data_IF_172839287358
#
_entry.id   IF_172839287358
#
_cell.length_a   1.000
_cell.length_b   1.000
_cell.length_c   1.000
_cell.angle_alpha   90.00
_cell.angle_beta   90.00
_cell.angle_gamma   90.00
#
_symmetry.space_group_name_H-M   'P 1'
#
loop_
_entity.id
_entity.type
_entity.pdbx_description
1 polymer ?
#
# COMPACT_ATOMS: atom_id res chain seq x y z
N UNK A 1 4.85 -6.77 -29.16
CA UNK A 1 4.50 -8.56 -27.73
C UNK A 1 4.42 -7.75 -26.74
N UNK A 2 4.93 -6.73 -25.55
CA UNK A 2 4.74 -6.06 -24.83
C UNK A 2 3.67 -5.53 -24.55
N UNK A 3 2.71 -4.21 -26.09
CA UNK A 3 1.78 -3.75 -25.96
C UNK A 3 0.99 -4.85 -25.85
N UNK A 4 0.82 -5.91 -27.22
CA UNK A 4 -0.34 -6.92 -27.25
C UNK A 4 -0.83 -7.70 -25.96
N UNK A 5 0.53 -7.76 -24.93
CA UNK A 5 0.23 -8.76 -23.53
C UNK A 5 -0.62 -8.20 -23.01
N UNK A 6 0.06 -6.86 -22.93
CA UNK A 6 -0.76 -5.75 -21.62
C UNK A 6 -2.27 -5.15 -22.23
N UNK A 7 -2.32 -4.94 -23.40
CA UNK A 7 -4.02 -4.81 -24.03
C UNK A 7 -4.67 -5.82 -23.74
N UNK A 8 -4.25 -7.00 -23.55
CA UNK A 8 -5.30 -8.31 -23.60
C UNK A 8 -4.61 -9.47 -22.52
N UNK A 9 -4.28 -9.10 -21.58
CA UNK A 9 -3.59 -9.49 -20.67
C UNK A 9 -4.76 -8.84 -19.03
N UNK A 10 -4.69 -9.72 -17.67
CA UNK A 10 -5.57 -9.55 -16.79
C UNK A 10 -5.40 -8.58 -16.16
N UNK A 11 -5.69 -7.16 -16.16
CA UNK A 11 -5.57 -5.32 -15.40
C UNK A 11 -6.12 -5.66 -14.27
N UNK A 12 -6.05 -5.51 -12.92
CA UNK A 12 -6.61 -4.84 -12.32
C UNK A 12 -5.99 -3.37 -11.65
N UNK A 13 -7.50 -2.23 -10.96
CA UNK A 13 -6.54 -1.13 -10.47
C UNK A 13 -6.41 -1.29 -8.98
N UNK A 14 -5.01 -0.48 -8.49
CA UNK A 14 -4.96 -0.46 -7.45
C UNK A 14 -5.03 0.70 -6.78
N UNK A 15 -6.52 0.54 -5.95
CA UNK A 15 -7.05 1.98 -5.58
C UNK A 15 -5.63 2.44 -4.78
N UNK A 16 -5.56 1.95 -3.53
CA UNK A 16 -4.35 2.97 -2.69
C UNK A 16 -3.48 3.66 -3.24
N UNK A 17 -3.02 2.76 -4.83
CA UNK A 17 -1.98 4.00 -5.46
C UNK A 17 -2.20 4.61 -6.77
N UNK A 18 -3.38 4.19 -7.02
CA UNK A 18 -4.34 4.85 -8.20
C UNK A 18 -3.77 4.78 -9.39
N UNK A 19 -3.54 3.76 -10.07
CA UNK A 19 -3.09 3.24 -10.89
C UNK A 19 -3.38 1.21 -11.58
N UNK A 20 -3.74 1.64 -12.42
CA UNK A 20 -3.73 -0.04 -13.20
C UNK A 20 -2.43 -1.10 -13.32
N UNK A 21 -2.60 -1.93 -12.30
CA UNK A 21 -1.87 -2.86 -12.63
C UNK A 21 -2.20 -4.46 -13.65
N UNK A 22 -0.65 -4.90 -14.44
CA UNK A 22 -1.01 -6.02 -15.02
C UNK A 22 -0.79 -7.32 -14.45
N UNK A 23 -1.00 -8.02 -14.40
CA UNK A 23 -0.60 -9.63 -13.89
C UNK A 23 -0.01 -10.66 -14.87
N UNK A 24 0.88 -9.82 -16.03
CA UNK A 24 1.74 -10.58 -16.66
C UNK A 24 3.31 -10.76 -15.92
N UNK A 25 3.22 -11.29 -15.00
CA UNK A 25 4.46 -11.55 -14.60
C UNK A 25 5.56 -11.78 -15.27
N UNK A 26 5.51 -12.76 -16.25
CA UNK A 26 6.46 -13.54 -17.05
C UNK A 26 7.32 -12.17 -17.75
N UNK A 27 6.51 -11.73 -18.50
CA UNK A 27 6.86 -10.23 -19.62
C UNK A 27 7.37 -9.22 -18.78
N UNK A 28 6.28 -8.62 -17.97
CA UNK A 28 7.24 -7.56 -16.92
C UNK A 28 8.61 -8.67 -15.87
N UNK A 29 8.62 -9.47 -15.49
CA UNK A 29 9.89 -10.06 -15.33
C UNK A 29 10.71 -10.33 -16.27
N UNK A 30 10.63 -10.64 -17.38
CA UNK A 30 12.13 -10.52 -18.90
C UNK A 30 12.29 -8.75 -18.80
N UNK A 31 11.22 -7.91 -18.94
CA UNK A 31 11.90 -6.46 -18.83
C UNK A 31 12.89 -5.79 -17.48
N UNK A 32 12.07 -6.57 -16.30
CA UNK A 32 12.85 -6.13 -15.23
C UNK A 32 14.33 -6.57 -15.11
N UNK A 33 14.60 -7.27 -15.95
CA UNK A 33 16.14 -8.09 -16.03
C UNK A 33 16.86 -7.71 -16.85
N UNK A 34 16.30 -7.09 -18.16
CA UNK A 34 16.94 -6.32 -19.19
C UNK A 34 17.28 -4.83 -18.65
N UNK A 35 16.23 -4.55 -17.59
CA UNK A 35 16.79 -3.28 -16.98
C UNK A 35 17.83 -3.42 -16.03
N UNK A 36 17.75 -4.70 -15.72
CA UNK A 36 18.77 -4.92 -14.36
C UNK A 36 20.03 -5.13 -15.12
N UNK A 37 19.98 -5.75 -16.23
CA UNK A 37 21.19 -6.02 -16.80
C UNK A 37 21.99 -5.20 -17.38
N UNK A 38 21.05 -3.81 -17.78
CA UNK A 38 21.80 -2.41 -18.29
C UNK A 38 22.30 -1.54 -17.28
N UNK A 39 21.48 -1.49 -16.13
CA UNK A 39 21.66 -0.75 -14.74
C UNK A 39 23.35 -1.35 -14.31
N UNK A 40 23.37 -2.99 -13.86
CA UNK A 40 24.64 -3.62 -13.55
C UNK A 40 25.56 -3.39 -14.85
N UNK A 41 25.38 -3.36 -16.06
CA UNK A 41 26.65 -3.24 -16.70
C UNK A 41 27.42 -2.08 -16.79
N UNK A 42 27.04 -0.51 -16.38
CA UNK A 42 27.32 0.53 -15.93
C UNK A 42 28.79 0.08 -15.00
N UNK A 43 27.89 -0.44 -13.98
CA UNK A 43 29.08 -0.43 -12.69
C UNK A 43 30.39 -1.26 -13.18
N UNK A 44 29.62 -2.48 -13.98
CA UNK A 44 30.73 -3.47 -14.49
C UNK A 44 32.14 -3.20 -15.52
N UNK A 45 31.39 -1.57 -16.40
CA UNK A 45 32.28 -0.77 -17.25
C UNK A 45 33.41 0.09 -15.92
N UNK A 46 32.03 0.70 -15.43
CA UNK A 46 33.12 1.65 -14.30
C UNK A 46 34.19 1.10 -13.62
N UNK A 47 34.13 0.06 -13.13
CA UNK A 47 35.11 -0.89 -12.45
C UNK A 47 36.21 -1.45 -13.44
N UNK A 48 35.90 -1.46 -14.56
CA UNK A 48 36.98 -1.74 -15.94
C UNK A 48 37.62 -1.06 -15.98
N UNK A 49 36.76 0.29 -16.05
CA UNK A 49 37.69 1.09 -16.53
C UNK A 49 38.60 2.02 -14.95
N UNK A 50 38.18 1.86 -14.04
CA UNK A 50 38.81 2.20 -12.88
C UNK A 50 40.22 1.48 -13.17
N UNK A 51 40.35 -0.29 -13.03
CA UNK A 51 41.44 -0.85 -12.76
C UNK A 51 42.32 -0.21 -13.96
N UNK A 52 42.03 -0.04 -15.06
CA UNK A 52 43.20 0.62 -16.67
C UNK A 52 43.73 2.13 -16.41
N UNK A 53 42.53 2.89 -15.90
CA UNK A 53 43.26 4.44 -15.73
C UNK A 53 43.96 4.84 -14.79
N UNK A 54 44.20 6.07 -14.71
CA UNK A 54 45.61 6.18 -13.69
C UNK A 54 44.68 6.89 -12.75
N UNK A 55 45.59 6.87 -11.39
CA UNK A 55 44.54 7.66 -10.39
C UNK A 55 43.97 8.55 -10.33
N UNK A 56 43.84 9.86 -10.66
CA UNK A 56 43.57 11.06 -10.62
C UNK A 56 41.66 10.36 -11.57
N UNK A 57 41.88 10.05 -12.59
CA UNK A 57 40.93 9.12 -13.01
C UNK A 57 39.89 8.61 -12.81
N UNK A 58 40.23 7.66 -11.85
CA UNK A 58 39.52 6.57 -11.10
C UNK A 58 38.62 7.28 -10.35
N UNK A 59 39.14 7.86 -9.65
CA UNK A 59 38.41 8.73 -8.50
C UNK A 59 37.05 9.32 -9.02
N UNK A 60 37.61 10.11 -10.32
CA UNK A 60 36.35 10.86 -10.88
C UNK A 60 35.14 9.80 -11.70
N UNK A 61 35.93 8.75 -11.89
CA UNK A 61 34.96 7.36 -12.52
C UNK A 61 34.15 6.89 -11.03
N UNK A 62 34.76 6.80 -10.23
CA UNK A 62 33.87 6.73 -9.16
C UNK A 62 32.59 6.90 -8.31
N UNK A 63 32.95 8.40 -8.44
CA UNK A 63 32.03 9.23 -8.50
C UNK A 63 31.37 9.14 -9.13
N UNK A 64 31.18 9.63 -10.54
CA UNK A 64 30.15 9.34 -11.88
C UNK A 64 29.48 7.84 -11.15
N UNK A 65 30.55 6.61 -10.94
CA UNK A 65 29.36 5.51 -10.63
C UNK A 65 28.43 5.26 -9.95
N UNK A 66 28.85 6.42 -8.60
CA UNK A 66 27.91 6.40 -7.59
C UNK A 66 27.27 7.31 -7.89
N UNK A 67 27.35 8.22 -8.34
CA UNK A 67 26.02 9.08 -9.18
C UNK A 67 25.29 8.73 -9.76
N UNK A 68 25.24 7.62 -10.69
CA UNK A 68 24.56 6.47 -11.74
C UNK A 68 24.30 5.53 -10.89
N UNK A 69 24.34 5.55 -9.31
CA UNK A 69 23.67 4.39 -8.85
C UNK A 69 22.42 4.91 -7.87
N UNK A 70 23.28 6.40 -7.50
CA UNK A 70 22.09 6.95 -6.82
C UNK A 70 20.77 6.81 -7.42
N UNK A 71 21.13 7.76 -8.87
CA UNK A 71 19.90 8.39 -9.78
C UNK A 71 18.82 6.65 -10.59
N UNK A 72 19.51 5.39 -9.92
CA UNK A 72 19.33 4.27 -10.74
C UNK A 72 18.87 3.20 -9.96
N UNK A 73 19.71 2.73 -9.14
CA UNK A 73 19.35 1.51 -8.29
C UNK A 73 18.26 2.04 -6.88
N UNK A 74 18.53 3.21 -6.49
CA UNK A 74 17.57 3.63 -5.13
C UNK A 74 16.09 3.77 -5.76
N UNK A 75 15.63 4.73 -7.01
CA UNK A 75 14.65 4.14 -7.34
C UNK A 75 14.24 2.72 -8.07
N UNK A 76 15.05 1.91 -8.33
CA UNK A 76 14.76 0.50 -8.65
C UNK A 76 14.63 -0.35 -7.36
N UNK A 77 14.78 -0.34 -6.22
CA UNK A 77 14.48 -0.55 -4.75
C UNK A 77 13.65 0.22 -4.67
N UNK A 78 13.07 0.83 -4.71
CA UNK A 78 11.81 1.75 -4.02
C UNK A 78 10.62 1.28 -4.81
N UNK A 79 10.99 1.25 -6.94
CA UNK A 79 9.57 0.67 -6.70
C UNK A 79 9.73 -0.54 -6.29
N UNK A 80 10.31 -1.10 -6.54
CA UNK A 80 10.12 -2.76 -5.98
C UNK A 80 9.20 -2.89 -4.79
N UNK A 81 9.75 -1.71 -3.61
CA UNK A 81 8.66 -1.66 -2.17
C UNK A 81 7.62 -1.14 -2.65
N UNK A 82 7.51 -0.08 -3.65
CA UNK A 82 5.85 -0.09 -3.74
C UNK A 82 4.87 -0.92 -4.55
N UNK A 83 6.04 -1.51 -5.20
CA UNK A 83 5.31 -2.77 -5.83
C UNK A 83 4.44 -3.73 -5.24
N UNK A 84 5.56 -3.72 -4.17
CA UNK A 84 5.10 -5.00 -3.01
C UNK A 84 4.28 -4.23 -1.56
N UNK A 85 4.05 -3.18 -2.36
CA UNK A 85 3.05 -2.70 -0.94
C UNK A 85 3.21 -2.12 0.15
N UNK A 86 5.23 -2.14 0.03
CA UNK A 86 5.42 -1.55 1.42
C UNK A 86 5.85 -0.11 1.43
N UNK A 87 5.96 0.60 -0.03
CA UNK A 87 5.71 2.08 -0.02
C UNK A 87 4.43 2.34 -0.55
N UNK A 88 4.02 3.80 -0.25
CA UNK A 88 3.21 4.07 -1.29
C UNK A 88 3.81 4.79 -2.69
N UNK A 89 2.52 4.60 -3.18
CA UNK A 89 2.96 5.45 -4.81
C UNK A 89 3.17 6.35 -4.77
N UNK A 90 2.79 7.19 -3.98
CA UNK A 90 3.12 8.66 -4.20
C UNK A 90 4.54 9.23 -3.47
N UNK A 91 4.64 8.26 -2.43
CA UNK A 91 6.19 8.45 -1.82
C UNK A 91 7.36 7.93 -2.59
N UNK A 92 6.99 6.72 -3.37
CA UNK A 92 7.76 6.03 -4.38
C UNK A 92 8.32 6.80 -5.56
N UNK A 93 7.11 8.30 -5.80
CA UNK A 93 7.97 9.03 -7.26
C UNK A 93 7.91 10.06 -6.62
N UNK A 94 7.94 10.56 -5.84
CA UNK A 94 8.66 11.62 -5.12
C UNK A 94 10.09 11.34 -4.94
N UNK A 95 10.75 10.18 -4.00
CA UNK A 95 11.42 9.55 -3.93
C UNK A 95 12.27 9.29 -5.29
N UNK A 96 11.46 8.75 -6.55
CA UNK A 96 12.23 8.27 -7.72
C UNK A 96 12.50 9.48 -8.85
N UNK A 97 12.01 10.93 -8.47
CA UNK A 97 11.94 12.27 -8.84
C UNK A 97 13.61 12.86 -8.70
N UNK A 98 13.29 12.62 -7.37
CA UNK A 98 14.32 13.32 -5.92
C UNK A 98 15.67 12.80 -6.53
N UNK A 99 15.90 11.80 -6.69
CA UNK A 99 16.97 10.75 -6.97
C UNK A 99 17.22 10.89 -8.31
N UNK A 100 16.65 10.81 -9.51
CA UNK A 100 16.51 11.22 -10.65
C UNK A 100 17.52 12.24 -10.96
N UNK A 101 16.58 13.46 -10.75
CA UNK A 101 17.18 14.67 -10.55
C UNK A 101 18.42 14.91 -10.24
N UNK A 102 19.03 14.62 -8.74
CA UNK A 102 19.97 14.60 -7.99
C UNK A 102 21.26 13.63 -8.57
N UNK A 103 21.09 12.76 -8.80
CA UNK A 103 22.19 11.60 -9.86
C UNK A 103 22.60 12.28 -10.82
N UNK A 104 21.76 12.32 -11.77
CA UNK A 104 22.10 12.92 -12.96
C UNK A 104 22.69 13.95 -13.30
N UNK A 105 22.39 15.03 -12.71
CA UNK A 105 22.64 16.44 -12.09
C UNK A 105 24.45 16.44 -11.81
N UNK A 106 24.37 15.12 -10.44
CA UNK A 106 26.00 15.17 -10.21
C UNK A 106 26.99 14.63 -11.04
N UNK A 107 26.27 13.51 -11.94
CA UNK A 107 26.97 12.90 -12.77
C UNK A 107 27.38 13.95 -13.98
N UNK A 108 26.67 15.02 -14.26
CA UNK A 108 26.49 15.96 -15.27
C UNK A 108 27.69 16.88 -15.07
N UNK A 109 28.09 17.22 -13.30
CA UNK A 109 28.70 17.90 -12.85
C UNK A 109 30.28 17.35 -12.70
N UNK A 110 30.15 16.14 -12.42
CA UNK A 110 31.55 15.81 -12.34
C UNK A 110 32.03 15.63 -14.03
N UNK A 111 31.37 14.97 -14.98
CA UNK A 111 31.64 14.91 -15.99
C UNK A 111 32.25 16.40 -16.41
N UNK A 112 31.49 17.89 -16.47
CA UNK A 112 31.94 18.88 -16.68
C UNK A 112 33.01 19.26 -16.13
N UNK A 113 32.97 19.15 -14.92
CA UNK A 113 33.90 19.38 -14.13
C UNK A 113 35.67 18.73 -14.41
N UNK A 114 35.55 17.32 -14.92
CA UNK A 114 36.86 16.46 -14.79
C UNK A 114 36.99 16.07 -16.59
N UNK A 115 36.08 16.92 -17.48
CA UNK A 115 36.61 16.84 -19.17
C UNK A 115 37.13 18.04 -19.19
N UNK A 116 37.94 17.69 -20.58
CA UNK A 116 38.74 18.24 -21.21
C UNK A 116 37.92 20.12 -21.91
N UNK A 117 36.57 19.21 -21.65
CA UNK A 117 35.71 20.88 -22.63
C UNK A 117 35.45 21.54 -21.83
N UNK A 118 35.84 22.91 -22.42
CA UNK A 118 36.20 24.50 -21.53
C UNK A 118 34.62 24.34 -22.15
N UNK A 119 33.72 23.77 -21.21
CA UNK A 119 32.31 24.59 -20.79
C UNK A 119 33.08 26.12 -19.98
N UNK A 120 32.04 26.73 -20.33
CA UNK A 120 32.18 28.61 -19.29
C UNK A 120 31.72 28.22 -18.28
N UNK A 121 32.39 28.68 -17.62
CA UNK A 121 31.91 28.73 -16.04
C UNK A 121 30.31 29.45 -15.45
N UNK A 122 30.09 30.56 -16.45
CA UNK A 122 28.57 30.38 -16.86
C UNK A 122 27.72 29.49 -16.69
N UNK A 123 28.18 28.51 -17.99
CA UNK A 123 27.09 27.41 -18.16
C UNK A 123 27.05 26.64 -16.54
N UNK A 124 28.21 26.14 -15.99
CA UNK A 124 28.15 25.28 -14.94
C UNK A 124 27.30 26.07 -13.39
N UNK A 125 27.87 27.38 -13.37
CA UNK A 125 26.79 28.22 -12.63
C UNK A 125 25.09 27.85 -13.14
N UNK A 126 24.55 28.34 -14.22
CA UNK A 126 23.42 28.41 -14.59
C UNK A 126 22.45 26.79 -14.57
N UNK A 127 23.62 25.84 -14.69
CA UNK A 127 23.08 24.30 -14.93
C UNK A 127 23.13 24.03 -13.41
N UNK A 128 23.99 24.69 -12.05
CA UNK A 128 23.20 24.34 -10.82
C UNK A 128 22.10 25.27 -10.19
N UNK A 129 22.25 26.20 -10.91
CA UNK A 129 20.69 27.31 -10.31
C UNK A 129 19.66 26.23 -10.69
N UNK A 130 19.73 25.91 -12.40
CA UNK A 130 18.54 24.85 -12.85
C UNK A 130 18.24 24.01 -11.77
N UNK A 131 18.89 23.21 -11.38
CA UNK A 131 18.99 22.09 -10.31
C UNK A 131 18.14 22.40 -9.35
N UNK A 132 18.99 23.57 -8.42
CA UNK A 132 18.16 23.59 -7.15
C UNK A 132 16.72 24.20 -7.41
N UNK A 133 16.38 24.90 -8.20
CA UNK A 133 15.26 25.26 -8.56
C UNK A 133 13.98 23.91 -9.01
N UNK A 134 15.01 23.38 -9.78
CA UNK A 134 14.03 21.88 -9.99
C UNK A 134 13.99 20.62 -8.61
N UNK A 135 14.90 20.71 -7.72
CA UNK A 135 14.90 20.39 -6.13
C UNK A 135 13.68 21.32 -5.36
N UNK A 136 13.91 22.34 -5.59
CA UNK A 136 12.74 23.35 -5.00
C UNK A 136 11.64 23.04 -5.05
N UNK A 137 11.26 23.07 -6.30
CA UNK A 137 9.91 22.25 -6.91
C UNK A 137 9.62 21.18 -6.33
N UNK A 138 10.29 20.08 -6.60
CA UNK A 138 10.13 18.70 -6.41
C UNK A 138 9.89 18.74 -4.76
N UNK A 139 10.20 19.48 -4.02
CA UNK A 139 9.83 19.80 -2.48
C UNK A 139 8.49 20.18 -2.13
N UNK A 140 8.46 21.11 -2.95
CA UNK A 140 7.27 22.36 -2.46
C UNK A 140 5.93 20.96 -3.38
N UNK A 141 6.03 20.42 -4.05
CA UNK A 141 5.22 19.55 -4.91
C UNK A 141 4.95 18.64 -4.08
N UNK A 142 5.94 17.81 -3.44
CA UNK A 142 5.97 16.61 -2.01
C UNK A 142 4.82 17.62 -0.58
N UNK A 143 5.35 18.72 -0.95
CA UNK A 143 4.24 19.40 0.87
C UNK A 143 3.02 19.88 0.38
N UNK A 144 2.82 19.81 -1.31
CA UNK A 144 1.40 20.39 -1.32
C UNK A 144 0.29 19.06 -1.52
N UNK A 145 1.37 18.08 -1.90
CA UNK A 145 0.71 16.28 -2.11
C UNK A 145 0.75 16.27 -0.51
N UNK A 146 0.87 16.21 0.47
CA UNK A 146 1.23 16.19 1.95
C UNK A 146 -0.32 16.62 2.46
N UNK A 147 0.33 17.84 2.14
CA UNK A 147 -1.09 19.05 2.83
C UNK A 147 -2.42 18.73 2.16
N UNK A 148 -2.40 18.71 0.77
CA UNK A 148 -3.70 17.91 0.13
C UNK A 148 -4.33 16.60 0.84
N UNK A 149 -3.47 15.36 0.59
CA UNK A 149 -4.01 14.31 1.14
C UNK A 149 -4.62 14.41 2.86
N UNK A 150 -4.11 15.22 3.73
CA UNK A 150 -4.36 15.04 5.17
C UNK A 150 -5.48 16.43 4.91
N UNK A 151 -5.80 17.12 3.97
CA UNK A 151 -6.45 17.77 4.09
C UNK A 151 -7.80 17.40 3.81
N UNK A 152 -8.03 16.76 3.00
CA UNK A 152 -8.83 15.74 2.54
C UNK A 152 -9.33 15.05 3.72
N UNK A 153 -8.36 14.11 4.30
CA UNK A 153 -8.88 13.19 5.04
C UNK A 153 -9.41 13.85 6.57
N UNK A 154 -8.99 14.63 6.99
CA UNK A 154 -9.33 15.90 7.85
C UNK A 154 -11.05 16.27 7.67
N UNK A 155 -10.98 16.62 5.82
CA UNK A 155 -12.13 17.47 6.22
C UNK A 155 -13.29 16.21 5.97
N UNK A 156 -13.42 14.98 5.41
CA UNK A 156 -14.15 13.55 5.53
C UNK A 156 -14.12 13.10 6.65
N UNK A 157 -13.22 13.33 7.81
CA UNK A 157 -13.53 12.84 8.88
C UNK A 157 -14.50 13.71 9.98
N UNK A 158 -14.64 15.23 9.74
CA UNK A 158 -14.96 16.13 9.83
C UNK A 158 -16.91 16.04 9.43
N UNK A 159 -16.78 15.95 7.78
CA UNK A 159 -18.10 15.60 7.56
C UNK A 159 -19.01 14.09 8.18
N UNK A 160 -18.14 13.01 8.00
CA UNK A 160 -18.78 12.03 9.03
C UNK A 160 -19.13 12.07 10.42
N UNK A 161 -18.32 12.78 11.10
CA UNK A 161 -18.76 13.32 12.79
C UNK A 161 -20.18 14.06 12.96
N UNK A 162 -19.90 15.23 11.71
CA UNK A 162 -21.44 15.60 11.31
C UNK A 162 -22.52 15.10 11.38
N UNK A 163 -22.22 14.09 10.51
CA UNK A 163 -23.57 13.28 9.48
C UNK A 163 -23.54 12.32 10.97
N UNK A 164 -22.88 11.95 11.42
CA UNK A 164 -23.13 10.76 12.53
C UNK A 164 -24.28 11.53 13.81
N UNK A 165 -23.75 12.79 14.25
CA UNK A 165 -24.60 14.34 14.83
C UNK A 165 -25.27 14.46 14.34
N UNK A 166 -25.93 15.18 13.14
CA UNK A 166 -27.43 15.80 12.85
C UNK A 166 -27.91 14.98 11.91
N UNK A 167 -27.37 14.12 10.97
CA UNK A 167 -28.06 13.45 9.87
C UNK A 167 -27.34 14.42 8.63
N UNK A 168 -26.92 15.43 8.49
CA UNK A 168 -26.74 16.21 7.28
C UNK A 168 -25.54 15.50 6.40
N UNK A 169 -25.41 15.51 5.59
CA UNK A 169 -24.83 14.57 4.64
C UNK A 169 -23.77 15.47 3.65
N UNK A 170 -22.84 14.97 3.23
CA UNK A 170 -22.08 15.63 2.44
C UNK A 170 -22.33 15.21 0.84
N UNK A 171 -22.19 16.26 -0.19
CA UNK A 171 -22.96 15.67 -1.35
C UNK A 171 -22.19 14.66 -2.01
N UNK A 172 -20.96 14.00 -1.76
CA UNK A 172 -20.04 12.77 -2.10
C UNK A 172 -19.83 11.52 -1.36
N UNK A 173 -20.68 11.67 -0.03
CA UNK A 173 -21.12 10.62 0.60
C UNK A 173 -21.95 9.49 0.48
N UNK A 174 -21.28 8.26 0.47
CA UNK A 174 -22.21 7.40 -0.87
C UNK A 174 -23.33 6.87 0.28
N UNK A 175 -22.57 6.33 1.08
CA UNK A 175 -23.09 5.51 2.52
C UNK A 175 -22.63 5.89 4.01
N UNK A 176 -23.22 5.71 4.73
CA UNK A 176 -23.09 5.35 5.91
C UNK A 176 -23.88 4.45 6.80
N UNK A 177 -23.12 3.36 7.70
CA UNK A 177 -23.29 2.54 7.97
C UNK A 177 -23.16 2.69 9.50
N UNK A 178 -24.02 1.99 10.59
CA UNK A 178 -23.97 2.13 11.95
C UNK A 178 -23.50 0.28 11.82
N UNK A 179 -22.87 0.24 12.97
CA UNK A 179 -22.58 -1.38 13.48
C UNK A 179 -22.61 -1.44 14.77
N UNK A 180 -23.67 -2.00 15.32
CA UNK A 180 -23.84 -2.59 16.69
C UNK A 180 -23.35 -3.86 16.80
N UNK A 181 -22.68 -4.69 18.35
CA UNK A 181 -22.59 -5.81 18.48
C UNK A 181 -23.84 -6.72 18.37
N UNK A 182 -24.93 -6.52 18.45
CA UNK A 182 -26.14 -7.04 19.08
C UNK A 182 -26.58 -6.99 17.79
N UNK A 183 -26.91 -5.70 16.61
CA UNK A 183 -27.74 -5.92 15.49
C UNK A 183 -26.95 -6.05 14.33
N UNK A 184 -25.88 -5.84 14.19
CA UNK A 184 -24.87 -6.18 13.31
C UNK A 184 -24.58 -4.93 12.42
N UNK A 185 -24.34 -5.05 11.11
CA UNK A 185 -24.37 -3.76 10.28
C UNK A 185 -25.89 -3.68 9.76
N UNK A 186 -25.98 -2.01 9.82
CA UNK A 186 -27.03 -1.72 9.50
C UNK A 186 -26.80 -0.23 8.72
N UNK A 187 -27.47 0.36 7.56
CA UNK A 187 -27.51 1.51 6.97
C UNK A 187 -28.12 2.77 7.23
N UNK A 188 -27.42 3.63 7.80
CA UNK A 188 -27.91 5.33 8.54
C UNK A 188 -28.29 5.75 7.24
N UNK A 189 -26.93 6.11 6.49
CA UNK A 189 -27.89 6.64 4.83
C UNK A 189 -27.01 5.75 3.65
N UNK A 190 -27.64 6.00 2.72
CA UNK A 190 -27.42 5.15 1.34
C UNK A 190 -27.60 6.63 -0.08
N UNK A 191 -27.02 6.02 -0.59
CA UNK A 191 -27.60 6.84 -2.61
C UNK A 191 -28.01 5.87 -3.04
N UNK A 192 -27.63 4.84 -3.37
CA UNK A 192 -28.03 3.43 -4.07
C UNK A 192 -28.38 2.07 -2.93
N UNK A 193 -28.71 0.92 -3.61
CA UNK A 193 -29.42 -0.21 -3.14
C UNK A 193 -28.84 -0.68 -1.85
N UNK A 194 -29.27 -1.32 -0.83
CA UNK A 194 -28.64 -2.22 0.36
C UNK A 194 -27.88 -2.95 0.14
N UNK A 195 -26.76 -2.98 -0.67
CA UNK A 195 -25.66 -3.84 -0.49
C UNK A 195 -24.73 -3.65 0.17
N UNK A 196 -24.44 -4.51 1.50
CA UNK A 196 -22.98 -4.10 2.18
C UNK A 196 -22.06 -4.14 1.75
N UNK A 197 -20.96 -3.71 2.06
CA UNK A 197 -19.46 -3.63 1.04
C UNK A 197 -19.05 -5.21 1.98
N UNK A 198 -18.44 -6.23 1.19
CA UNK A 198 -18.20 -7.59 1.59
C UNK A 198 -17.33 -7.50 3.08
N UNK A 199 -17.34 -8.22 4.04
CA UNK A 199 -16.32 -8.47 5.26
C UNK A 199 -16.64 -7.26 6.24
N UNK A 200 -17.53 -6.57 5.69
CA UNK A 200 -17.68 -5.26 7.16
C UNK A 200 -17.85 -5.30 8.30
N UNK A 201 -19.02 -6.43 9.04
CA UNK A 201 -19.37 -7.17 10.03
C UNK A 201 -18.12 -7.59 10.37
N UNK A 202 -17.53 -8.37 10.02
CA UNK A 202 -16.01 -8.81 10.05
C UNK A 202 -15.37 -8.35 10.92
N UNK A 203 -14.95 -7.13 10.40
CA UNK A 203 -13.86 -5.75 10.69
C UNK A 203 -14.28 -5.40 11.72
N UNK A 204 -15.48 -4.93 11.87
CA UNK A 204 -15.84 -4.27 13.38
C UNK A 204 -15.82 -4.99 14.26
N UNK A 205 -16.15 -6.22 14.30
CA UNK A 205 -16.33 -7.46 15.35
C UNK A 205 -14.88 -7.45 16.04
N UNK A 206 -13.74 -7.68 15.07
CA UNK A 206 -12.28 -7.43 15.28
C UNK A 206 -11.79 -6.11 15.70
N UNK A 207 -12.59 -5.25 15.28
CA UNK A 207 -12.39 -3.90 16.11
C UNK A 207 -12.93 -3.77 17.30
N UNK A 208 -14.19 -3.66 17.66
CA UNK A 208 -14.49 -4.25 18.90
C UNK A 208 -13.90 -4.91 20.26
N UNK A 209 -13.15 -6.09 19.13
CA UNK A 209 -12.88 -6.78 20.39
C UNK A 209 -11.34 -6.35 20.89
N UNK A 210 -10.37 -5.76 19.45
CA UNK A 210 -9.43 -5.01 19.65
C UNK A 210 -9.73 -4.03 20.63
N UNK A 211 -10.62 -2.84 20.90
CA UNK A 211 -10.63 -2.05 21.75
C UNK A 211 -11.00 -2.79 23.35
N UNK A 212 -12.16 -3.80 23.50
CA UNK A 212 -12.19 -4.44 24.77
C UNK A 212 -11.25 -4.83 25.47
N UNK A 213 -9.98 -5.53 24.50
CA UNK A 213 -8.86 -5.79 25.19
C UNK A 213 -7.91 -4.83 25.81
N UNK A 214 -7.73 -3.55 24.30
CA UNK A 214 -6.93 -2.07 25.12
C UNK A 214 -7.12 -1.64 25.93
N UNK A 215 -8.46 -1.57 26.06
CA UNK A 215 -8.93 -0.92 27.16
C UNK A 215 -8.71 -1.69 28.84
N UNK A 216 -8.87 -3.08 29.15
CA UNK A 216 -8.29 -3.85 30.12
C UNK A 216 -7.54 -4.08 30.69
N UNK A 217 -6.93 -3.17 31.78
CA UNK A 217 -5.39 -3.14 32.33
C UNK A 217 -5.39 -4.52 33.03
N UNK A 218 -6.09 -5.61 32.76
CA UNK A 218 -6.64 -7.16 33.15
C UNK A 218 -5.41 -8.09 32.43
N UNK A 219 -4.85 -8.92 33.38
CA UNK A 219 -4.23 -10.07 33.35
C UNK A 219 -4.42 -10.62 31.77
N UNK A 220 -3.44 -10.30 30.54
CA UNK A 220 -3.51 -10.34 29.50
C UNK A 220 -3.44 -12.01 29.17
N UNK A 221 -3.71 -13.07 29.94
CA UNK A 221 -3.14 -14.64 29.97
C UNK A 221 -4.54 -15.14 29.52
N UNK A 222 -5.76 -14.94 28.99
CA UNK A 222 -6.72 -15.15 28.68
C UNK A 222 -7.58 -14.31 27.95
N UNK A 223 -6.62 -14.27 26.72
CA UNK A 223 -7.60 -13.62 25.33
C UNK A 223 -8.61 -14.12 24.83
N UNK A 224 -8.50 -15.53 24.36
CA UNK A 224 -9.10 -16.32 24.21
C UNK A 224 -10.48 -16.79 24.87
N UNK A 225 -10.02 -16.40 25.99
CA UNK A 225 -11.65 -16.36 26.93
C UNK A 225 -12.50 -15.36 26.64
N UNK A 226 -12.44 -14.37 26.16
CA UNK A 226 -13.24 -12.91 25.94
C UNK A 226 -14.37 -13.56 24.77
N UNK A 227 -15.37 -13.44 25.50
CA UNK A 227 -16.88 -14.11 24.41
C UNK A 227 -16.96 -13.01 23.40
N UNK A 228 -16.36 -11.54 23.07
CA UNK A 228 -16.04 -10.91 21.86
C UNK A 228 -14.97 -11.61 20.63
N UNK A 229 -14.03 -12.56 21.13
CA UNK A 229 -13.08 -13.33 20.66
C UNK A 229 -13.51 -14.30 20.31
N UNK A 230 -14.41 -14.93 21.07
CA UNK A 230 -15.00 -16.76 20.46
C UNK A 230 -15.68 -16.23 19.75
N UNK A 231 -16.39 -15.71 19.96
CA UNK A 231 -17.69 -15.13 18.81
C UNK A 231 -17.04 -14.44 17.16
N UNK A 232 -16.07 -14.41 17.00
CA UNK A 232 -15.38 -14.22 16.09
C UNK A 232 -15.42 -15.68 14.91
N UNK A 233 -16.08 -15.02 13.36
CA UNK A 233 -16.18 -16.32 12.73
C UNK A 233 -14.40 -16.87 12.51
N UNK A 234 -14.93 -18.41 11.88
CA UNK A 234 -13.64 -18.98 11.78
C UNK A 234 -12.33 -18.31 11.30
N UNK A 235 -12.74 -18.22 10.01
CA UNK A 235 -11.48 -17.28 9.13
C UNK A 235 -11.07 -15.79 10.00
N UNK A 236 -11.24 -15.71 11.27
CA UNK A 236 -10.94 -14.41 11.34
C UNK A 236 -10.38 -14.84 12.66
N UNK A 237 -9.88 -16.52 13.53
CA UNK A 237 -8.96 -16.80 14.73
C UNK A 237 -7.97 -16.58 14.49
N UNK A 238 -7.49 -16.25 13.17
CA UNK A 238 -6.03 -15.68 12.98
C UNK A 238 -5.52 -14.47 14.59
N UNK A 239 -6.73 -14.00 13.88
CA UNK A 239 -6.89 -12.27 14.96
C UNK A 239 -6.79 -12.66 16.62
N UNK A 240 -7.49 -14.14 17.04
CA UNK A 240 -7.74 -14.57 18.62
C UNK A 240 -6.05 -15.49 18.60
N UNK A 241 -6.00 -16.04 17.68
CA UNK A 241 -4.05 -16.68 17.69
C UNK A 241 -3.22 -15.68 18.34
N UNK A 242 -3.01 -14.35 17.28
CA UNK A 242 -2.52 -13.14 17.39
C UNK A 242 -2.50 -12.96 18.64
N UNK A 243 -3.59 -12.17 19.14
CA UNK A 243 -3.73 -11.50 20.56
C UNK A 243 -2.99 -12.61 21.44
N UNK A 244 -3.55 -13.40 21.53
CA UNK A 244 -3.27 -14.78 22.58
C UNK A 244 -1.82 -14.11 22.92
N UNK A 245 -1.23 -14.94 21.82
CA UNK A 245 0.43 -14.89 21.40
C UNK A 245 1.18 -13.28 21.62
N UNK A 246 0.05 -12.85 21.41
CA UNK A 246 1.02 -10.83 21.62
C UNK A 246 0.40 -10.41 23.02
N UNK A 247 0.01 -11.12 24.53
CA UNK A 247 -0.39 -10.52 25.67
C UNK A 247 0.56 -9.79 26.29
N UNK A 248 1.91 -10.14 26.38
CA UNK A 248 2.86 -9.49 26.58
C UNK A 248 3.72 -8.61 26.21
N UNK A 249 3.15 -7.80 25.13
CA UNK A 249 3.86 -6.58 24.82
C UNK A 249 3.69 -4.96 25.07
N UNK A 250 4.95 -4.16 25.09
CA UNK A 250 4.74 -3.28 25.40
C UNK A 250 4.16 -2.11 24.82
N UNK A 251 3.79 -2.12 23.69
CA UNK A 251 3.03 -1.35 22.98
C UNK A 251 2.12 -2.32 21.60
N UNK A 252 0.84 -2.44 22.34
CA UNK A 252 0.02 -3.06 21.32
C UNK A 252 -0.68 -2.26 20.56
N UNK A 253 -0.97 -0.80 20.01
CA UNK A 253 -1.15 -0.29 19.13
C UNK A 253 -0.31 0.07 18.21
N UNK A 254 0.79 0.18 18.50
CA UNK A 254 1.88 -0.27 17.23
C UNK A 254 2.10 -1.20 16.91
N UNK A 255 1.63 -2.45 17.50
CA UNK A 255 2.40 -4.03 17.24
C UNK A 255 0.76 -4.01 16.37
N UNK A 256 -0.85 -3.81 16.91
CA UNK A 256 -1.78 -3.93 15.83
C UNK A 256 -1.61 -3.13 14.58
N UNK A 257 -1.32 -2.16 14.49
CA UNK A 257 -0.94 -1.30 13.26
C UNK A 257 -0.04 -2.11 12.14
N UNK A 258 1.22 -2.51 12.90
CA UNK A 258 2.22 -3.14 12.17
C UNK A 258 1.94 -4.80 11.02
N UNK A 259 1.05 -5.40 12.40
CA UNK A 259 -0.32 -6.54 11.74
C UNK A 259 -0.89 -5.83 10.27
N UNK A 260 -1.55 -4.68 10.87
CA UNK A 260 -2.37 -4.76 9.68
C UNK A 260 -2.21 -4.14 8.38
N UNK A 261 -0.80 -3.57 8.69
CA UNK A 261 0.35 -3.25 6.99
C UNK A 261 0.64 -4.65 6.75
N UNK A 262 1.17 -5.61 7.68
CA UNK A 262 1.27 -7.21 7.09
C UNK A 262 0.29 -7.78 6.60
N UNK A 263 -0.46 -7.93 6.80
CA UNK A 263 -1.96 -8.59 6.59
C UNK A 263 -2.17 -7.85 5.10
N UNK A 264 -2.57 -6.77 5.36
CA UNK A 264 -2.64 -5.90 3.45
C UNK A 264 -1.69 -6.23 2.48
N UNK A 265 -0.13 -6.14 3.03
CA UNK A 265 1.01 -7.04 2.10
C UNK A 265 0.91 -8.35 1.46
N UNK A 266 0.05 -8.89 2.94
CA UNK A 266 -0.21 -10.42 2.29
C UNK A 266 -1.50 -10.59 1.28
N UNK A 267 -2.22 -10.07 1.41
CA UNK A 267 -3.17 -9.60 0.49
C UNK A 267 -2.88 -9.60 -0.95
N UNK A 268 -1.83 -8.20 -1.08
CA UNK A 268 -0.93 -8.18 -2.47
C UNK A 268 -1.06 -9.04 -3.29
N UNK A 269 0.67 -9.70 -2.33
CA UNK A 269 1.31 -10.65 -2.50
C UNK A 269 0.49 -11.87 -3.23
N UNK A 270 -0.75 -12.11 -2.64
CA UNK A 270 -1.37 -13.41 -3.01
C UNK A 270 -2.03 -12.50 -4.68
N UNK A 271 -2.66 -11.28 -4.02
CA UNK A 271 -3.23 -10.83 -5.96
C UNK A 271 -2.32 -10.85 -6.84
N UNK A 272 -1.10 -10.74 -6.55
CA UNK A 272 -0.02 -10.79 -7.75
C UNK A 272 0.37 -11.96 -8.56
N UNK A 273 -0.24 -13.38 -7.53
CA UNK A 273 0.57 -14.36 -8.28
C UNK A 273 -0.71 -14.29 -9.60
N UNK A 274 -0.24 -14.66 -10.77
CA UNK A 274 -1.32 -14.91 -11.68
C UNK A 274 -2.56 -15.77 -11.54
N UNK A 275 -3.65 -15.91 -12.07
CA UNK A 275 -4.63 -16.66 -12.28
C UNK A 275 -4.10 -18.22 -12.93
N UNK A 276 -3.37 -18.27 -13.69
CA UNK A 276 -2.77 -19.57 -14.35
C UNK A 276 -1.63 -19.98 -13.43
N UNK A 277 -1.17 -19.53 -12.61
CA UNK A 277 -0.14 -20.28 -11.81
C UNK A 277 -0.63 -20.19 -10.28
N UNK A 278 -1.65 -21.23 -10.09
CA UNK A 278 -2.25 -21.53 -9.21
C UNK A 278 -1.26 -22.38 -8.17
N UNK A 279 -0.45 -23.37 -8.76
CA UNK A 279 0.48 -23.95 -8.03
C UNK A 279 1.26 -23.29 -7.06
N UNK A 280 1.69 -22.01 -7.90
CA UNK A 280 2.50 -21.35 -7.30
C UNK A 280 1.88 -20.64 -5.70
N UNK A 281 0.68 -20.36 -5.97
CA UNK A 281 0.04 -19.91 -4.57
C UNK A 281 -0.27 -20.99 -4.01
N UNK A 282 -0.52 -22.14 -4.11
CA UNK A 282 -0.06 -23.65 -3.29
C UNK A 282 0.65 -23.46 -2.20
N UNK A 283 2.06 -23.51 -3.18
CA UNK A 283 3.47 -23.54 -2.62
C UNK A 283 3.53 -22.52 -1.33
N UNK A 284 3.51 -21.22 -2.21
CA UNK A 284 3.39 -19.84 -1.34
C UNK A 284 2.68 -20.20 0.05
N UNK A 285 1.45 -20.40 0.21
CA UNK A 285 0.52 -20.55 1.35
C UNK A 285 1.26 -21.79 2.31
N UNK A 286 1.84 -22.89 1.70
CA UNK A 286 2.64 -23.73 2.60
C UNK A 286 4.05 -23.31 3.08
N UNK A 287 4.34 -22.35 2.31
CA UNK A 287 5.96 -21.92 2.65
C UNK A 287 5.88 -20.88 3.59
N UNK A 288 4.65 -20.20 3.44
CA UNK A 288 3.96 -19.48 4.53
C UNK A 288 3.44 -19.34 6.09
N UNK A 289 2.69 -20.31 5.94
CA UNK A 289 2.16 -21.30 6.82
C UNK A 289 2.85 -21.88 8.12
N UNK A 290 4.37 -22.33 7.38
CA UNK A 290 5.53 -23.27 8.01
C UNK A 290 6.40 -22.09 8.50
N UNK A 291 6.19 -20.43 8.10
CA UNK A 291 7.07 -19.93 8.48
C UNK A 291 7.02 -18.95 9.82
N UNK A 292 7.90 -18.66 10.82
CA UNK A 292 8.07 -18.01 11.75
C UNK A 292 7.78 -16.99 11.96
N UNK A 293 6.85 -16.05 11.81
CA UNK A 293 6.39 -14.62 11.61
C UNK A 293 5.15 -14.32 12.27
N UNK A 294 5.01 -12.69 12.39
CA UNK A 294 3.67 -12.32 13.02
C UNK A 294 2.31 -12.86 12.05
N UNK A 295 2.92 -13.10 11.02
CA UNK A 295 1.49 -13.63 10.35
C UNK A 295 0.85 -15.28 10.52
N UNK A 296 1.99 -16.22 10.81
CA UNK A 296 1.69 -17.12 11.01
C UNK A 296 0.16 -17.81 11.53
N UNK A 297 -0.01 -17.40 12.21
CA UNK A 297 -1.63 -17.80 12.51
C UNK A 297 -2.90 -17.64 11.92
N UNK A 298 -2.60 -16.59 10.78
CA UNK A 298 -3.82 -16.28 9.71
C UNK A 298 -2.71 -17.26 8.70
N UNK A 299 -1.25 -17.32 8.32
CA UNK A 299 -1.24 -18.38 7.47
C UNK A 299 -1.31 -19.72 7.30
N UNK A 300 -1.71 -20.09 8.85
CA UNK A 300 -2.07 -21.37 8.89
C UNK A 300 -3.56 -22.04 8.48
N UNK A 301 -4.15 -20.86 9.31
CA UNK A 301 -5.85 -20.63 9.13
C UNK A 301 -6.14 -20.64 7.50
N UNK A 302 -5.23 -20.08 6.69
CA UNK A 302 -5.55 -20.03 5.33
C UNK A 302 -5.35 -20.71 4.41
N UNK A 303 -4.20 -21.36 5.00
CA UNK A 303 -3.68 -23.19 4.43
C UNK A 303 -4.40 -24.27 4.85
N UNK A 304 -5.12 -23.87 5.89
CA UNK A 304 -5.80 -25.60 6.23
C UNK A 304 -6.64 -25.20 5.01
N UNK A 305 -7.27 -24.25 5.41
CA UNK A 305 -8.91 -23.51 4.23
C UNK A 305 -8.54 -24.06 3.15
N UNK A 306 -7.48 -23.30 2.14
CA UNK A 306 -7.04 -24.04 0.95
C UNK A 306 -6.84 -25.53 0.69
N UNK A 307 -6.38 -26.34 1.68
CA UNK A 307 -6.37 -27.81 1.52
C UNK A 307 -8.19 -28.95 1.62
N UNK A 308 -8.36 -27.98 2.37
CA UNK A 308 -9.58 -28.70 3.19
C UNK A 308 -10.78 -28.45 1.97
N UNK A 309 -10.94 -26.93 1.58
CA UNK A 309 -11.75 -27.34 0.25
C UNK A 309 -11.72 -26.27 -0.17
N UNK A 310 -10.80 -25.14 -0.59
CA UNK A 310 -11.01 -23.96 -1.50
C UNK A 310 -10.14 -24.57 -2.65
N UNK A 311 -8.94 -25.49 -2.54
CA UNK A 311 -8.11 -25.80 -3.93
C UNK A 311 -8.85 -26.70 -4.50
N UNK A 312 -9.96 -27.33 -4.32
CA UNK A 312 -10.59 -28.29 -4.40
C UNK A 312 -12.05 -28.27 -5.04
N UNK A 313 -12.51 -26.99 -4.95
CA UNK A 313 -13.81 -26.19 -5.26
C UNK A 313 -13.87 -25.96 -6.48
N UNK A 314 -15.00 -25.47 -7.16
CA UNK A 314 -14.99 -25.38 -8.78
C UNK A 314 -15.07 -23.99 -9.06
N UNK A 315 -14.91 -23.07 -8.16
CA UNK A 315 -14.99 -21.73 -8.39
C UNK A 315 -14.04 -21.15 -9.20
N UNK A 316 -13.74 -20.20 -9.82
CA UNK A 316 -12.57 -19.72 -10.74
C UNK A 316 -11.40 -19.41 -10.00
N UNK A 317 -9.84 -19.03 -10.05
CA UNK A 317 -9.17 -19.19 -9.26
C UNK A 317 -9.54 -17.36 -8.37
N UNK A 318 -10.07 -16.13 -9.20
CA UNK A 318 -10.10 -15.33 -8.24
C UNK A 318 -10.92 -15.17 -7.10
N UNK A 319 -12.10 -16.07 -7.74
CA UNK A 319 -12.77 -16.30 -6.56
C UNK A 319 -12.47 -17.14 -5.20
N UNK A 320 -11.42 -18.32 -5.88
CA UNK A 320 -10.65 -18.54 -4.77
C UNK A 320 -9.37 -18.05 -3.84
N UNK A 321 -9.17 -16.80 -4.73
CA UNK A 321 -8.35 -16.03 -3.75
C UNK A 321 -9.10 -14.94 -2.92
N UNK A 322 -10.39 -14.31 -3.37
CA UNK A 322 -10.89 -13.89 -2.79
C UNK A 322 -11.55 -14.50 -1.07
N UNK A 323 -11.81 -15.38 -1.15
CA UNK A 323 -12.02 -16.04 -0.45
C UNK A 323 -11.00 -16.42 0.60
N UNK A 324 -9.92 -17.10 0.07
CA UNK A 324 -8.61 -17.07 0.79
C UNK A 324 -8.25 -15.09 1.78
N UNK A 325 -8.80 -14.47 0.94
CA UNK A 325 -8.90 -12.69 1.50
C UNK A 325 -9.59 -12.70 2.77
N UNK A 326 -10.39 -12.95 3.42
CA UNK A 326 -11.09 -13.06 4.31
C UNK A 326 -10.31 -13.36 5.51
N UNK A 327 -9.43 -14.51 5.49
CA UNK A 327 -8.45 -14.93 6.38
C UNK A 327 -7.51 -13.52 6.60
N UNK A 328 -7.32 -12.78 5.58
CA UNK A 328 -6.36 -11.01 5.18
C UNK A 328 -6.96 -10.41 5.68
N UNK A 329 -8.07 -10.06 6.28
CA UNK A 329 -9.11 -9.02 6.47
C UNK A 329 -8.35 -7.85 7.44
N UNK A 330 -7.70 -7.06 6.79
CA UNK A 330 -7.10 -5.48 7.68
C UNK A 330 -8.58 -5.14 8.36
N UNK A 331 -8.26 -4.88 9.98
CA UNK A 331 -8.87 -3.63 10.06
C UNK A 331 -8.57 -2.34 10.07
N UNK A 332 -9.59 -1.09 10.34
CA UNK A 332 -8.83 0.05 9.93
C UNK A 332 -9.60 1.17 11.23
N UNK A 333 -9.21 0.33 12.18
CA UNK A 333 -9.68 1.67 13.55
C UNK A 333 -9.04 2.86 13.17
N UNK A 334 -9.92 4.03 13.83
CA UNK A 334 -9.33 5.30 13.89
C UNK A 334 -9.26 6.24 13.11
N UNK A 335 -10.27 6.43 12.46
CA UNK A 335 -10.46 7.54 10.88
C UNK A 335 -9.09 7.42 9.84
N UNK A 336 -8.61 6.53 10.02
CA UNK A 336 -7.39 6.05 8.23
C UNK A 336 -8.16 6.10 7.49
N UNK A 337 -7.69 6.54 6.87
CA UNK A 337 -8.62 6.01 5.23
C UNK A 337 -7.84 5.15 4.86
N UNK A 338 -8.89 4.22 4.25
CA UNK A 338 -8.88 2.64 3.18
C UNK A 338 -9.66 2.83 1.94
N UNK A 339 -9.96 1.91 1.17
CA UNK A 339 -10.69 1.65 -0.22
C UNK A 339 -11.32 0.37 0.21
N UNK A 340 -12.47 0.71 -0.40
CA UNK A 340 -13.20 -0.56 -0.87
C UNK A 340 -13.91 -1.13 -1.77
N UNK A 341 -13.77 -2.16 -2.71
CA UNK A 341 -14.14 -2.67 -3.85
C UNK A 341 -15.79 -2.36 -3.40
N UNK A 342 -17.03 -1.54 -4.20
CA UNK A 342 -18.39 -1.94 -3.35
C UNK A 342 -19.13 -2.32 -5.06
N UNK A 343 -20.11 -2.92 -5.23
CA UNK A 343 -20.88 -3.70 -5.97
C UNK A 343 -21.60 -2.25 -6.92
N UNK A 344 -22.09 -2.09 -5.94
CA UNK A 344 -22.53 -0.63 -6.77
C UNK A 344 -21.65 0.49 -7.02
N UNK A 345 -21.35 1.35 -5.90
CA UNK A 345 -20.50 2.21 -6.45
C UNK A 345 -19.11 1.92 -7.16
N UNK A 346 -18.75 1.03 -7.20
CA UNK A 346 -17.68 0.52 -7.51
C UNK A 346 -16.03 0.96 -6.42
N UNK A 347 -15.25 2.08 -6.71
CA UNK A 347 -14.51 2.25 -5.95
C UNK A 347 -14.50 3.63 -4.93
N UNK A 348 -14.23 3.07 -3.54
CA UNK A 348 -14.98 4.04 -2.50
C UNK A 348 -14.43 4.23 -1.64
N UNK A 349 -13.82 5.33 -1.09
CA UNK A 349 -12.82 6.00 0.06
C UNK A 349 -14.08 5.72 1.33
N UNK A 350 -13.11 4.69 2.13
CA UNK A 350 -13.83 4.83 3.63
C UNK A 350 -13.19 5.73 4.74
N UNK A 351 -13.92 5.67 5.53
CA UNK A 351 -13.03 5.99 6.81
C UNK A 351 -14.14 5.27 7.95
N UNK A 352 -13.86 5.01 8.94
CA UNK A 352 -14.06 4.49 10.11
C UNK A 352 -13.98 5.16 11.48
N UNK A 353 -14.88 5.19 12.30
CA UNK A 353 -14.92 5.95 13.41
C UNK A 353 -15.78 5.09 14.70
N UNK A 354 -15.19 5.33 16.15
CA UNK A 354 -16.16 4.32 16.90
C UNK A 354 -17.32 5.92 17.19
N UNK A 355 -18.71 4.75 18.06
CA UNK A 355 -19.96 5.13 18.11
C UNK A 355 -19.67 5.93 19.58
N UNK A 356 -21.03 6.13 20.30
CA UNK A 356 -21.15 6.79 21.49
C UNK A 356 -21.02 5.29 22.18
N UNK A 357 -21.37 4.49 21.75
CA UNK A 357 -21.88 3.09 22.27
C UNK A 357 -20.33 2.38 22.42
N UNK A 358 -20.36 1.80 23.30
CA UNK A 358 -18.80 0.14 23.27
C UNK A 358 -18.86 -0.71 22.20
N UNK A 359 -17.96 -0.54 21.18
CA UNK A 359 -17.92 -1.69 20.55
C UNK A 359 -18.98 -1.05 19.29
N UNK A 360 -19.26 -0.14 19.48
CA UNK A 360 -20.22 0.55 18.04
C UNK A 360 -19.09 1.06 17.27
N UNK A 361 -19.67 0.85 15.67
CA UNK A 361 -18.42 1.84 15.09
C UNK A 361 -19.60 2.19 13.94
N UNK A 362 -18.96 3.45 13.20
CA UNK A 362 -19.46 4.01 11.97
C UNK A 362 -18.36 3.80 10.79
N UNK A 363 -19.16 3.29 9.37
CA UNK A 363 -18.26 3.75 8.36
C UNK A 363 -18.62 4.29 7.45
N UNK A 364 -18.15 5.53 6.92
CA UNK A 364 -18.77 6.56 5.86
C UNK A 364 -17.83 5.91 4.46
N UNK A 365 -18.86 5.52 3.52
CA UNK A 365 -17.97 5.41 2.16
C UNK A 365 -18.10 6.79 1.27
N UNK A 366 -17.18 6.92 0.97
CA UNK A 366 -16.80 8.49 0.02
C UNK A 366 -16.82 8.10 -1.82
N UNK A 367 -17.08 8.76 -2.35
CA UNK A 367 -17.02 8.58 -4.00
C UNK A 367 -15.25 8.76 -4.51
N UNK A 368 -14.89 7.61 -4.63
CA UNK A 368 -13.55 8.32 -5.21
C UNK A 368 -13.42 8.65 -6.53
N UNK A 369 -14.36 9.27 -7.61
CA UNK A 369 -14.23 10.03 -8.48
C UNK A 369 -14.06 11.56 -8.02
N UNK A 370 -15.26 11.61 -6.85
CA UNK A 370 -15.24 13.02 -6.59
C UNK A 370 -13.99 13.81 -6.14
N UNK A 371 -13.02 12.62 -5.19
CA UNK A 371 -12.00 12.91 -4.87
C UNK A 371 -10.94 13.16 -5.85
N UNK A 372 -10.91 12.56 -6.31
CA UNK A 372 -10.24 12.67 -7.95
C UNK A 372 -10.24 13.72 -8.75
N UNK A 373 -11.60 14.40 -8.87
CA UNK A 373 -11.75 15.77 -9.35
C UNK A 373 -11.39 16.66 -8.26
N UNK A 374 -11.57 16.17 -7.37
CA UNK A 374 -11.26 17.53 -6.36
C UNK A 374 -9.60 17.71 -6.27
N UNK A 375 -9.06 16.68 -6.69
CA UNK A 375 -7.29 16.95 -6.39
C UNK A 375 -6.81 17.53 -8.36
N UNK A 376 -7.97 17.20 -9.36
CA UNK A 376 -7.24 17.72 -9.86
C UNK A 376 -7.69 19.13 -10.60
N UNK A 377 -8.63 19.84 -9.41
CA UNK A 377 -9.40 20.96 -9.22
C UNK A 377 -7.83 21.54 -8.77
N UNK A 378 -7.57 21.21 -7.10
CA UNK A 378 -6.61 21.82 -6.25
C UNK A 378 -5.33 22.10 -7.42
N UNK A 379 -4.81 20.82 -8.39
CA UNK A 379 -3.64 21.00 -9.05
C UNK A 379 -3.75 22.45 -10.22
N UNK A 380 -5.06 22.38 -10.67
CA UNK A 380 -5.51 23.09 -11.31
C UNK A 380 -5.40 25.02 -10.92
N UNK A 381 -5.70 25.46 -9.78
CA UNK A 381 -5.73 26.60 -9.11
C UNK A 381 -4.25 26.60 -8.89
N UNK A 382 -3.44 25.67 -8.49
CA UNK A 382 -1.93 26.18 -8.50
C UNK A 382 -1.18 26.37 -9.49
N UNK A 383 -2.13 26.16 -11.11
CA UNK A 383 -1.17 26.62 -12.29
C UNK A 383 -1.73 27.80 -12.71
#
# INVERSE_FOLDING_TARGET
>A
MFIFSTLNGDRWFRFSAHYWDFAEWELSSYIANLIALFVLMVPGIAIWKMIRNERNLRWTIFWMMLAFLAGTLIPAIANKLSHAGRMSRGNFQVLYNLMTILGFFALIVIYINKTLDRTTFLAKMVGISLVTILVIFQWLSYASYLQAESAYDRLRIKDMKLSMATGEHSPDLLYLIDYTPESGSSFVYRTGPPDFPESIDGMFRVASAFESMSGKNQDRSQVSGDPAVQSLPNYLHGYSDYLDASGNRENPEEDFENLQKELRIRRIQIRMIPDRMVDQLDANLKKWAESDTMLQPFDRAAYDAWKDYIRDNNNSVDAKKQEIFRYYLPVHPGGKRYYRDHPEYGHVICFALPGSEDGQYYEAGYSYLSYRQEQMNGARAEL
#
